data_IF_886496763110
#
_entry.id   IF_886496763110
#
_cell.length_a   1.000
_cell.length_b   1.000
_cell.length_c   1.000
_cell.angle_alpha   90.00
_cell.angle_beta   90.00
_cell.angle_gamma   90.00
#
_symmetry.space_group_name_H-M   'P 1'
#
loop_
_entity.id
_entity.type
_entity.pdbx_description
1 polymer ?
#
# COMPACT_ATOMS: atom_id res chain seq x y z
N UNK A 1 -30.32 20.92 22.53
CA UNK A 1 -29.27 21.83 22.25
C UNK A 1 -28.12 21.08 21.87
N UNK A 2 -27.37 20.21 21.09
CA UNK A 2 -26.33 20.39 20.60
C UNK A 2 -26.28 20.21 19.37
N UNK A 3 -25.78 21.47 18.54
CA UNK A 3 -25.30 20.94 17.05
C UNK A 3 -24.05 20.82 17.11
N UNK A 4 -23.77 19.40 16.55
CA UNK A 4 -22.32 19.43 16.37
C UNK A 4 -22.46 19.33 14.75
N UNK A 5 -21.36 20.65 15.09
CA UNK A 5 -21.27 21.74 13.84
C UNK A 5 -20.42 20.63 12.85
N UNK A 6 -21.02 20.26 11.53
CA UNK A 6 -19.94 20.93 10.23
C UNK A 6 -18.90 20.42 10.06
N UNK A 7 -18.96 19.21 9.73
CA UNK A 7 -17.62 18.33 8.90
C UNK A 7 -18.47 18.38 7.58
N UNK A 8 -18.62 19.03 6.77
CA UNK A 8 -18.81 18.97 5.50
C UNK A 8 -17.77 20.08 4.93
N UNK A 9 -16.64 19.43 4.35
CA UNK A 9 -16.06 19.92 3.38
C UNK A 9 -16.51 20.07 1.90
N UNK A 10 -17.47 19.94 1.50
CA UNK A 10 -18.02 20.04 0.31
C UNK A 10 -18.88 20.96 -0.14
N UNK A 11 -19.28 21.80 0.86
CA UNK A 11 -20.16 23.23 1.14
C UNK A 11 -19.50 24.62 0.25
N UNK A 12 -18.08 24.21 0.49
CA UNK A 12 -17.59 25.58 -0.10
C UNK A 12 -17.16 25.22 -1.53
N UNK A 13 -16.80 24.26 -2.52
CA UNK A 13 -16.34 23.98 -3.22
C UNK A 13 -17.41 25.15 -4.79
N UNK A 14 -16.57 25.60 -5.73
CA UNK A 14 -16.80 26.33 -6.30
C UNK A 14 -16.90 25.21 -8.31
N UNK A 15 -17.75 25.22 -8.15
CA UNK A 15 -18.71 24.18 -9.22
C UNK A 15 -17.94 23.35 -10.37
N UNK A 16 -16.21 24.04 -10.53
CA UNK A 16 -15.60 24.37 -11.89
C UNK A 16 -14.11 23.14 -11.80
N UNK A 17 -13.72 22.59 -10.45
CA UNK A 17 -12.35 22.19 -10.03
C UNK A 17 -12.27 20.93 -10.00
N UNK A 18 -12.29 19.88 -11.04
CA UNK A 18 -12.45 18.31 -11.32
C UNK A 18 -11.29 17.88 -10.44
N UNK A 19 -10.22 18.58 -10.32
CA UNK A 19 -9.02 18.50 -9.38
C UNK A 19 -9.38 18.23 -8.17
N UNK A 20 -10.13 18.61 -7.56
CA UNK A 20 -10.35 19.15 -6.16
C UNK A 20 -11.30 17.37 -5.73
N UNK A 21 -12.30 16.92 -6.18
CA UNK A 21 -12.75 15.78 -6.37
C UNK A 21 -12.23 14.70 -6.26
N UNK A 22 -11.02 14.58 -7.40
CA UNK A 22 -10.05 13.44 -7.42
C UNK A 22 -9.55 13.65 -6.29
N UNK A 23 -8.73 14.95 -5.88
CA UNK A 23 -8.15 15.22 -4.18
C UNK A 23 -9.07 14.71 -3.43
N UNK A 24 -9.95 14.68 -2.81
CA UNK A 24 -10.58 14.22 -1.68
C UNK A 24 -10.72 12.58 -2.06
N UNK A 25 -11.74 12.37 -2.79
CA UNK A 25 -11.53 10.68 -3.56
C UNK A 25 -9.88 9.92 -2.81
N UNK A 26 -9.02 10.48 -3.73
CA UNK A 26 -7.20 10.10 -2.79
C UNK A 26 -7.44 9.83 -2.20
N UNK A 27 -7.66 11.06 -1.17
CA UNK A 27 -7.37 11.39 0.36
C UNK A 27 -8.24 10.28 1.27
N UNK A 28 -9.34 10.00 0.58
CA UNK A 28 -10.22 9.34 1.42
C UNK A 28 -9.82 8.00 1.25
N UNK A 29 -9.47 7.23 -0.24
CA UNK A 29 -8.71 6.13 -0.36
C UNK A 29 -7.53 5.70 0.63
N UNK A 30 -6.81 6.82 0.19
CA UNK A 30 -5.60 6.52 1.40
C UNK A 30 -5.94 6.44 3.19
N UNK A 31 -6.81 7.35 3.74
CA UNK A 31 -7.67 7.42 4.62
C UNK A 31 -7.79 5.79 5.29
N UNK A 32 -8.75 5.34 4.51
CA UNK A 32 -9.38 3.73 4.30
C UNK A 32 -8.82 2.84 4.09
N UNK A 33 -7.35 3.02 3.53
CA UNK A 33 -6.21 1.91 3.63
C UNK A 33 -5.38 1.73 4.91
N UNK A 34 -5.35 2.87 5.22
CA UNK A 34 -4.36 3.55 6.47
C UNK A 34 -4.69 3.71 8.05
N UNK A 35 -6.34 4.39 8.15
CA UNK A 35 -6.94 4.59 9.39
C UNK A 35 -7.53 3.68 10.08
N UNK A 36 -7.06 1.98 9.49
CA UNK A 36 -7.77 0.93 10.25
C UNK A 36 -6.68 0.54 11.90
N UNK A 37 -5.35 0.82 11.76
CA UNK A 37 -4.45 0.42 12.72
C UNK A 37 -2.86 1.07 12.15
N UNK A 38 -1.85 0.99 12.76
CA UNK A 38 -0.50 0.97 12.48
C UNK A 38 -0.07 -0.40 12.38
N UNK A 39 -1.15 -1.29 13.06
CA UNK A 39 -1.19 -2.68 13.04
C UNK A 39 -1.36 -3.30 11.73
N UNK A 40 -2.59 -2.72 10.48
CA UNK A 40 -2.49 -3.36 9.62
C UNK A 40 -1.65 -2.98 8.58
N UNK A 41 -0.77 -1.79 8.61
CA UNK A 41 0.39 -1.62 7.93
C UNK A 41 1.25 -2.34 7.73
N UNK A 42 1.45 -2.82 9.00
CA UNK A 42 2.64 -3.70 9.50
C UNK A 42 2.16 -4.83 9.11
N UNK A 43 1.28 -5.43 9.38
CA UNK A 43 0.81 -6.48 8.51
C UNK A 43 1.24 -6.40 6.95
N UNK A 44 0.60 -5.31 6.35
CA UNK A 44 0.97 -5.49 5.23
C UNK A 44 2.22 -5.58 4.46
N UNK A 45 2.92 -4.99 5.66
CA UNK A 45 4.32 -4.85 5.05
C UNK A 45 5.03 -6.23 5.51
N UNK A 46 4.82 -7.15 6.24
CA UNK A 46 4.97 -8.59 6.71
C UNK A 46 4.52 -9.44 5.96
N UNK A 47 4.20 -9.77 5.21
CA UNK A 47 3.57 -10.16 4.37
C UNK A 47 4.23 -11.09 3.42
N UNK A 48 4.72 -9.44 2.27
CA UNK A 48 5.74 -9.57 1.32
C UNK A 48 7.51 -10.39 2.07
N UNK A 49 7.83 -8.98 2.97
CA UNK A 49 8.61 -9.70 3.85
C UNK A 49 9.18 -11.27 4.40
N UNK A 50 8.06 -11.93 4.35
CA UNK A 50 8.11 -13.29 4.29
C UNK A 50 8.01 -13.84 3.63
N UNK A 51 7.36 -13.76 2.59
CA UNK A 51 7.56 -14.10 1.07
C UNK A 51 9.39 -14.20 0.79
N UNK A 52 9.43 -12.70 0.73
CA UNK A 52 11.04 -12.80 0.32
C UNK A 52 11.96 -13.61 0.68
N UNK A 53 11.67 -13.65 2.70
CA UNK A 53 12.16 -14.54 3.39
C UNK A 53 12.37 -15.91 3.23
N UNK A 54 11.51 -16.31 2.41
CA UNK A 54 10.75 -17.74 2.02
C UNK A 54 11.68 -18.22 0.67
N UNK A 55 11.53 -17.25 -0.65
CA UNK A 55 11.81 -17.52 -1.73
C UNK A 55 13.80 -17.42 -1.61
N UNK A 56 13.87 -16.03 -0.61
CA UNK A 56 15.58 -15.63 -0.30
C UNK A 56 16.12 -17.34 0.12
N UNK A 57 15.53 -18.03 0.95
CA UNK A 57 15.89 -19.01 2.12
C UNK A 57 15.98 -20.24 1.28
N UNK A 58 14.81 -20.51 -0.07
CA UNK A 58 14.96 -21.53 -0.28
C UNK A 58 15.59 -21.56 -1.84
N UNK A 59 15.96 -20.87 -2.08
CA UNK A 59 17.05 -20.53 -3.59
C UNK A 59 18.08 -20.41 -3.22
N UNK A 60 18.59 -20.04 -1.80
CA UNK A 60 19.73 -19.71 -0.89
C UNK A 60 20.83 -20.95 -0.68
N UNK A 61 19.87 -21.97 0.14
CA UNK A 61 19.73 -23.33 0.72
C UNK A 61 19.90 -24.55 -0.11
N UNK A 62 18.69 -24.52 -0.98
CA UNK A 62 18.74 -25.46 -2.61
C UNK A 62 19.54 -25.01 -3.54
N UNK A 63 19.57 -23.97 -3.97
CA UNK A 63 20.32 -23.32 -5.51
C UNK A 63 21.83 -23.46 -5.23
N UNK A 64 22.23 -23.10 -4.24
CA UNK A 64 23.39 -22.35 -4.21
C UNK A 64 23.96 -21.04 -4.62
N UNK A 65 23.07 -20.45 -4.78
CA UNK A 65 22.80 -19.37 -5.82
C UNK A 65 23.83 -18.05 -5.93
N UNK A 66 25.13 -18.03 -7.06
CA UNK A 66 26.35 -17.37 -6.86
C UNK A 66 25.52 -15.97 -7.31
N UNK A 67 24.36 -15.86 -7.11
CA UNK A 67 24.00 -14.60 -7.73
C UNK A 67 24.25 -13.08 -7.11
N UNK A 68 25.00 -12.59 -6.94
CA UNK A 68 25.07 -11.32 -6.54
C UNK A 68 23.93 -10.20 -6.27
N UNK A 69 23.61 -10.13 -4.75
CA UNK A 69 22.54 -9.68 -4.58
C UNK A 69 21.35 -9.66 -4.98
N UNK A 70 21.39 -11.72 -4.36
CA UNK A 70 19.63 -12.19 -4.98
C UNK A 70 18.58 -11.72 -4.34
N UNK A 71 18.57 -11.26 -2.92
CA UNK A 71 17.46 -10.77 -2.42
C UNK A 71 16.72 -9.75 -2.84
N UNK A 72 17.57 -8.78 -4.01
CA UNK A 72 16.83 -7.37 -4.51
C UNK A 72 16.13 -7.83 -6.04
N UNK A 73 16.66 -8.97 -6.76
CA UNK A 73 16.29 -9.82 -7.86
C UNK A 73 14.73 -10.61 -7.52
N UNK A 74 14.94 -10.55 -6.17
CA UNK A 74 13.27 -11.08 -5.41
C UNK A 74 12.34 -9.98 -5.18
N UNK A 75 12.63 -9.47 -4.91
CA UNK A 75 12.18 -8.14 -4.26
C UNK A 75 11.94 -7.61 -5.49
N UNK A 76 12.23 -7.00 -6.49
CA UNK A 76 12.42 -6.54 -7.75
C UNK A 76 10.56 -7.16 -8.21
N UNK A 77 10.55 -8.58 -8.27
CA UNK A 77 10.09 -9.45 -9.10
C UNK A 77 9.04 -9.13 -7.83
N UNK A 78 8.50 -9.16 -7.14
CA UNK A 78 7.80 -9.80 -5.96
C UNK A 78 6.92 -8.11 -5.79
N UNK A 79 7.71 -7.16 -5.76
CA UNK A 79 7.17 -5.32 -6.12
C UNK A 79 6.54 -5.45 -6.93
N UNK A 80 6.94 -5.50 -8.04
CA UNK A 80 6.04 -5.93 -9.52
C UNK A 80 4.46 -6.62 -9.16
N UNK A 81 4.61 -7.81 -8.67
CA UNK A 81 3.78 -8.72 -8.45
C UNK A 81 2.64 -8.04 -7.46
N UNK A 82 3.18 -7.89 -6.32
CA UNK A 82 2.35 -6.90 -5.60
C UNK A 82 1.52 -5.65 -6.25
N UNK A 83 1.98 -4.84 -7.18
CA UNK A 83 1.53 -3.57 -7.83
C UNK A 83 -0.05 -4.09 -8.84
N UNK A 84 0.75 -5.48 -9.49
CA UNK A 84 -0.29 -6.33 -10.17
C UNK A 84 -1.70 -6.45 -9.19
N UNK A 85 -1.45 -7.70 -8.29
CA UNK A 85 -2.46 -7.99 -7.55
C UNK A 85 -3.32 -7.12 -6.51
N UNK A 86 -2.83 -5.62 -6.55
CA UNK A 86 -3.78 -4.86 -5.26
C UNK A 86 -4.66 -4.08 -6.66
N UNK A 87 -4.55 -4.03 -7.64
CA UNK A 87 -4.82 -3.46 -8.82
C UNK A 87 -6.00 -4.16 -9.70
N UNK A 88 -6.18 -5.50 -9.31
CA UNK A 88 -7.16 -6.53 -9.82
C UNK A 88 -8.22 -6.88 -8.88
#
# INVERSE_FOLDING_TARGET
>A
MVKIGNTDWSDKLPENNRLERIWVLTKSDFIQRYYGSFLGVFWAFLNPLFQLMIFYFIFTWFFNNKIENYALYVLSGLLMWMFFSETT
#
